data_IF_596575780297
#
_entry.id   IF_596575780297
#
_cell.length_a   1.000
_cell.length_b   1.000
_cell.length_c   1.000
_cell.angle_alpha   90.00
_cell.angle_beta   90.00
_cell.angle_gamma   90.00
#
_symmetry.space_group_name_H-M   'P 1'
#
loop_
_entity.id
_entity.type
_entity.pdbx_description
1 polymer ?
#
# COMPACT_ATOMS: atom_id res chain seq x y z
N UNK A 1 -7.25 14.69 10.78
CA UNK A 1 -6.60 12.83 10.51
C UNK A 1 -6.49 13.30 9.24
N UNK A 2 -5.55 12.95 8.19
CA UNK A 2 -5.67 13.01 7.51
C UNK A 2 -6.11 11.82 6.44
N UNK A 3 -5.99 11.81 5.13
CA UNK A 3 -6.68 10.66 4.75
C UNK A 3 -5.27 9.98 4.22
N UNK A 4 -5.67 8.65 4.70
CA UNK A 4 -4.71 7.34 4.52
C UNK A 4 -4.70 6.44 3.67
N UNK A 5 -3.65 6.18 2.79
CA UNK A 5 -4.31 4.35 2.11
C UNK A 5 -3.61 3.47 2.70
N UNK A 6 -3.71 2.15 2.09
CA UNK A 6 -3.89 0.98 3.01
C UNK A 6 -3.15 0.19 1.90
N UNK A 7 -2.25 -0.79 1.78
CA UNK A 7 -2.24 -1.85 0.56
C UNK A 7 -2.71 -2.86 1.18
N UNK A 8 -3.36 -3.88 0.41
CA UNK A 8 -4.32 -5.28 0.90
C UNK A 8 -3.19 -6.20 -0.30
N UNK A 9 -2.88 -7.29 0.80
CA UNK A 9 -2.37 -8.29 -0.04
C UNK A 9 -3.11 -9.61 0.62
N UNK A 10 -3.13 -10.64 -0.24
CA UNK A 10 -3.43 -11.95 0.55
C UNK A 10 -2.48 -12.24 1.77
N UNK A 11 -2.45 -12.94 2.40
CA UNK A 11 -1.77 -13.08 3.61
C UNK A 11 -1.28 -14.63 3.89
N UNK A 12 -1.82 -15.46 2.98
CA UNK A 12 -1.53 -16.68 2.07
C UNK A 12 -0.02 -16.26 1.46
N UNK A 13 0.11 -15.34 0.48
CA UNK A 13 0.92 -14.68 -0.21
C UNK A 13 2.31 -13.80 0.35
N UNK A 14 1.97 -14.15 1.49
CA UNK A 14 2.57 -12.53 2.37
C UNK A 14 4.05 -12.98 2.78
N UNK A 15 5.08 -12.31 2.52
CA UNK A 15 6.58 -12.61 2.95
C UNK A 15 6.79 -11.18 3.22
N UNK A 16 7.26 -10.53 4.36
CA UNK A 16 7.67 -9.21 4.91
C UNK A 16 9.11 -8.90 3.72
N UNK A 17 9.99 -9.66 3.74
CA UNK A 17 11.25 -9.59 3.08
C UNK A 17 11.10 -9.68 1.74
N UNK A 18 10.24 -10.35 0.86
CA UNK A 18 10.02 -10.13 -0.74
C UNK A 18 9.15 -8.47 -0.70
N UNK A 19 8.15 -8.14 0.24
CA UNK A 19 7.09 -7.26 0.16
C UNK A 19 8.13 -6.16 0.00
N UNK A 20 9.17 -5.81 1.45
CA UNK A 20 9.57 -5.07 1.40
C UNK A 20 10.96 -4.56 0.11
N UNK A 21 11.60 -6.00 -0.81
CA UNK A 21 11.96 -5.96 -1.87
C UNK A 21 11.12 -4.81 -3.51
N UNK A 22 9.77 -5.39 -3.40
CA UNK A 22 9.02 -4.97 -4.48
C UNK A 22 8.45 -3.48 -4.01
N UNK A 23 8.46 -2.91 -2.86
CA UNK A 23 8.75 -1.79 -2.32
C UNK A 23 9.28 -0.74 -2.73
N UNK A 24 10.91 -1.11 -2.18
CA UNK A 24 11.65 -0.39 -2.38
C UNK A 24 12.17 -0.88 -4.20
N UNK A 25 11.76 -1.67 -5.16
CA UNK A 25 11.88 -1.48 -6.61
C UNK A 25 11.03 -0.66 -6.92
N UNK A 26 9.39 -0.13 -6.80
CA UNK A 26 8.80 1.01 -6.74
C UNK A 26 8.45 2.16 -6.61
N UNK A 27 9.44 2.31 -5.06
CA UNK A 27 9.88 3.46 -5.07
C UNK A 27 11.06 4.19 -6.22
N UNK A 28 12.15 3.60 -6.23
CA UNK A 28 13.06 3.77 -6.83
C UNK A 28 12.63 3.91 -9.15
N UNK A 29 11.94 3.02 -9.02
CA UNK A 29 10.91 3.05 -10.42
C UNK A 29 9.77 4.41 -10.37
N UNK A 30 9.46 5.37 -9.55
CA UNK A 30 8.61 6.47 -9.34
C UNK A 30 9.50 7.44 -9.28
N UNK A 31 10.81 7.41 -8.84
CA UNK A 31 11.52 8.67 -8.75
C UNK A 31 11.90 8.82 -7.51
N UNK A 32 11.42 8.09 -6.37
CA UNK A 32 11.61 8.72 -5.18
C UNK A 32 13.11 8.34 -4.67
N UNK A 33 13.34 8.83 -3.33
CA UNK A 33 14.29 8.41 -2.32
C UNK A 33 13.02 7.93 -1.33
N UNK A 34 13.98 7.21 -0.34
CA UNK A 34 13.20 6.54 0.46
C UNK A 34 14.36 6.22 1.83
N UNK A 35 14.01 7.19 2.99
CA UNK A 35 14.66 7.05 3.88
C UNK A 35 14.00 6.33 5.29
N UNK A 36 14.73 5.16 5.63
CA UNK A 36 14.48 4.30 7.36
C UNK A 36 14.29 5.44 7.79
N UNK A 37 12.86 5.51 8.59
CA UNK A 37 12.66 6.59 9.51
C UNK A 37 12.67 5.57 11.33
N UNK A 38 13.63 6.50 12.26
CA UNK A 38 13.59 6.35 13.40
C UNK A 38 12.17 5.51 13.79
N UNK A 39 11.88 4.18 14.29
CA UNK A 39 10.70 3.48 15.15
C UNK A 39 10.70 3.39 16.50
N UNK A 40 9.84 4.21 17.27
CA UNK A 40 9.56 3.62 18.18
C UNK A 40 9.69 2.68 19.09
N UNK A 41 9.35 1.13 18.27
CA UNK A 41 9.37 0.22 18.13
C UNK A 41 10.29 -0.44 17.64
N UNK A 42 10.62 -2.16 18.13
CA UNK A 42 11.43 -3.10 17.77
C UNK A 42 10.82 -3.20 16.12
N UNK A 43 11.78 -3.45 15.66
CA UNK A 43 11.29 -3.91 13.94
C UNK A 43 11.58 -5.56 13.54
N UNK A 44 12.16 -6.06 15.04
CA UNK A 44 11.92 -7.22 15.14
C UNK A 44 11.21 -8.10 16.42
N UNK A 45 11.05 -9.01 16.51
CA UNK A 45 10.49 -9.69 17.86
C UNK A 45 11.39 -10.72 18.56
N UNK A 46 11.26 -10.94 19.62
CA UNK A 46 12.40 -11.91 20.46
C UNK A 46 12.47 -13.05 19.77
N UNK A 47 12.11 -13.42 18.86
CA UNK A 47 12.60 -14.69 18.17
C UNK A 47 13.24 -14.21 16.63
N UNK A 48 13.16 -12.93 16.36
CA UNK A 48 13.82 -12.86 15.20
C UNK A 48 13.30 -12.36 13.70
N UNK A 49 11.50 -12.37 14.20
CA UNK A 49 10.54 -12.20 12.96
C UNK A 49 10.60 -10.67 13.12
N UNK A 50 10.19 -10.35 11.93
CA UNK A 50 9.71 -9.38 11.31
C UNK A 50 8.43 -8.53 12.08
N UNK A 51 8.64 -7.30 12.46
CA UNK A 51 7.07 -6.50 13.29
C UNK A 51 6.45 -5.83 12.53
N UNK A 52 7.41 -4.76 12.06
CA UNK A 52 6.59 -3.57 11.98
C UNK A 52 8.54 -2.80 10.89
N UNK A 53 8.02 -1.89 10.14
CA UNK A 53 9.37 -0.59 9.78
C UNK A 53 8.69 0.73 8.90
N UNK A 54 9.25 1.40 9.53
CA UNK A 54 8.69 2.92 9.16
C UNK A 54 9.61 3.75 7.81
N UNK A 55 8.91 3.99 6.50
CA UNK A 55 9.76 4.95 5.79
C UNK A 55 9.46 6.05 5.34
N UNK A 56 10.36 7.08 5.54
CA UNK A 56 10.09 8.26 4.59
C UNK A 56 9.94 8.12 2.89
N UNK A 57 8.95 8.42 2.75
CA UNK A 57 9.20 8.51 0.57
C UNK A 57 9.32 9.81 0.37
N UNK A 58 10.20 10.18 -0.34
CA UNK A 58 10.33 11.73 -0.51
C UNK A 58 10.77 11.86 -2.35
N UNK A 59 10.60 12.62 -2.97
CA UNK A 59 10.86 13.82 -3.84
C UNK A 59 11.30 15.24 -3.83
N UNK A 60 11.62 15.88 -4.27
CA UNK A 60 12.02 17.54 -3.76
C UNK A 60 11.02 18.68 -3.43
N UNK A 61 9.46 17.92 -3.76
CA UNK A 61 8.22 18.37 -3.74
C UNK A 61 7.39 17.82 -2.80
N UNK A 62 6.99 16.60 -3.10
CA UNK A 62 6.53 15.94 -2.43
C UNK A 62 7.05 14.62 -1.07
N UNK A 63 5.98 14.28 -0.33
CA UNK A 63 7.02 13.18 0.82
C UNK A 63 5.61 13.02 1.68
N UNK A 64 5.58 11.41 1.71
CA UNK A 64 4.65 10.97 2.48
C UNK A 64 5.32 9.51 3.58
N UNK A 65 4.96 9.24 4.84
CA UNK A 65 5.22 8.43 5.44
C UNK A 65 4.26 6.89 4.97
N UNK A 66 5.07 5.88 5.29
CA UNK A 66 4.89 4.59 4.45
C UNK A 66 5.19 3.26 5.49
N UNK A 67 4.37 2.70 6.38
CA UNK A 67 4.62 2.17 7.32
C UNK A 67 4.26 0.28 6.80
N UNK A 68 4.80 -0.29 7.61
CA UNK A 68 4.65 -1.68 6.76
C UNK A 68 4.64 -2.74 8.34
N UNK A 69 3.79 -3.41 7.58
CA UNK A 69 3.76 -4.27 9.23
C UNK A 69 3.51 -5.62 8.96
N UNK A 70 4.29 -6.52 10.03
CA UNK A 70 4.07 -8.27 9.73
C UNK A 70 2.73 -8.52 9.93
N UNK A 71 2.18 -9.54 9.43
CA UNK A 71 0.99 -10.63 9.74
C UNK A 71 0.99 -10.73 11.59
N UNK A 72 -0.04 -10.39 11.73
CA UNK A 72 0.12 -10.93 13.26
C UNK A 72 -1.12 -11.99 13.22
N UNK A 73 -0.29 -13.23 13.21
CA UNK A 73 -1.14 -14.76 13.74
C UNK A 73 -2.18 -14.75 14.40
N UNK A 74 -2.15 -13.91 15.97
CA UNK A 74 -2.97 -14.11 16.64
C UNK A 74 -3.90 -13.61 16.66
N UNK A 75 -4.08 -12.71 15.37
CA UNK A 75 -5.15 -11.94 15.38
C UNK A 75 -6.19 -12.20 14.19
N UNK A 76 -5.30 -13.26 13.41
CA UNK A 76 -6.07 -13.89 11.87
C UNK A 76 -7.31 -14.66 12.27
N UNK A 77 -8.67 -14.47 12.38
CA UNK A 77 -9.77 -15.26 12.49
C UNK A 77 -10.26 -14.58 11.20
N UNK A 78 -11.61 -15.39 11.52
CA UNK A 78 -12.84 -15.40 10.18
C UNK A 78 -13.42 -13.69 9.82
N UNK A 79 -13.57 -12.99 10.83
CA UNK A 79 -13.94 -11.90 10.83
C UNK A 79 -13.16 -10.97 10.03
N UNK A 80 -11.56 -11.05 10.47
CA UNK A 80 -10.45 -10.47 9.66
C UNK A 80 -10.44 -11.18 8.36
N UNK A 81 -10.80 -12.05 7.79
CA UNK A 81 -10.03 -13.15 6.74
C UNK A 81 -11.49 -12.69 5.81
N UNK A 82 -12.39 -11.95 6.23
CA UNK A 82 -13.81 -11.66 5.62
C UNK A 82 -13.72 -10.32 5.89
N UNK A 83 -12.74 -9.17 5.86
CA UNK A 83 -13.29 -7.97 6.48
C UNK A 83 -13.06 -7.21 4.90
N UNK A 84 -12.73 -7.77 3.63
CA UNK A 84 -11.94 -7.32 2.48
C UNK A 84 -13.05 -8.01 1.36
N UNK A 85 -13.74 -9.06 1.66
CA UNK A 85 -14.77 -9.40 0.75
C UNK A 85 -15.15 -8.74 0.21
N UNK A 86 -15.97 -7.35 0.30
CA UNK A 86 -16.73 -6.60 -0.76
C UNK A 86 -15.34 -6.21 -2.36
N UNK A 87 -14.30 -6.43 -1.96
CA UNK A 87 -13.17 -6.28 -2.78
C UNK A 87 -13.21 -7.04 -3.83
N UNK A 88 -12.63 -8.42 -3.18
CA UNK A 88 -11.96 -9.92 -4.11
C UNK A 88 -12.47 -11.03 -2.52
N UNK A 89 -14.03 -11.60 -3.17
CA UNK A 89 -14.28 -12.81 -2.44
C UNK A 89 -12.78 -14.20 -2.39
N UNK A 90 -11.92 -13.96 -3.03
CA UNK A 90 -11.16 -15.23 -3.45
C UNK A 90 -9.66 -15.24 -2.59
N UNK A 91 -9.62 -14.01 -2.55
CA UNK A 91 -8.36 -13.58 -1.49
C UNK A 91 -8.56 -13.18 -0.14
N UNK A 92 -7.88 -13.63 0.69
CA UNK A 92 -7.72 -13.30 2.25
C UNK A 92 -6.46 -12.25 2.43
N UNK A 93 -7.02 -11.32 1.81
CA UNK A 93 -6.81 -9.76 1.80
C UNK A 93 -6.36 -9.01 3.89
N UNK A 94 -5.13 -8.39 3.56
CA UNK A 94 -4.97 -8.16 4.78
C UNK A 94 -4.10 -6.70 4.50
N UNK A 95 -4.70 -5.81 5.60
CA UNK A 95 -3.52 -4.79 5.07
C UNK A 95 -2.40 -4.44 5.72
N UNK A 96 -1.68 -4.34 4.75
CA UNK A 96 -0.02 -4.90 5.28
C UNK A 96 0.79 -3.57 4.92
N UNK A 97 0.30 -2.42 4.72
CA UNK A 97 1.40 -0.92 4.60
C UNK A 97 0.06 0.08 4.62
N UNK A 98 0.73 1.08 5.59
CA UNK A 98 -0.10 2.44 5.49
C UNK A 98 0.55 3.41 4.85
N UNK A 99 -0.11 4.31 3.78
CA UNK A 99 0.13 5.48 3.16
C UNK A 99 -0.36 6.33 3.81
N UNK A 100 0.26 7.56 4.90
CA UNK A 100 -0.05 8.73 5.80
C UNK A 100 -0.08 10.00 4.33
N UNK A 101 -0.67 11.41 5.09
CA UNK A 101 -0.65 12.73 4.76
C UNK A 101 -0.87 12.36 2.89
N UNK A 102 -1.94 11.79 2.22
CA UNK A 102 -2.28 11.49 0.73
C UNK A 102 -2.54 13.03 0.34
N UNK A 103 -3.13 13.79 1.56
CA UNK A 103 -3.58 15.04 0.83
C UNK A 103 -2.25 16.01 0.01
N UNK A 104 -2.12 16.46 -0.81
CA UNK A 104 -1.52 17.14 -1.27
C UNK A 104 0.05 15.99 -1.85
N UNK A 105 -0.10 15.10 -1.68
CA UNK A 105 0.64 13.95 -1.99
C UNK A 105 0.18 13.15 -3.60
N UNK A 106 -0.59 13.24 -4.02
CA UNK A 106 -1.43 12.35 -4.85
C UNK A 106 -1.19 12.22 -6.23
N UNK A 107 -0.20 12.78 -6.99
CA UNK A 107 0.76 12.83 -7.61
C UNK A 107 1.63 12.15 -7.36
N UNK A 108 2.33 12.03 -6.18
CA UNK A 108 3.14 10.96 -5.72
C UNK A 108 3.20 9.62 -5.75
N UNK A 109 1.80 9.40 -4.68
CA UNK A 109 1.13 8.13 -4.67
C UNK A 109 0.72 7.72 -5.71
N UNK A 110 0.13 7.98 -6.64
CA UNK A 110 -0.37 7.49 -8.39
C UNK A 110 0.87 7.07 -8.71
N UNK A 111 2.18 7.71 -8.57
CA UNK A 111 3.18 7.09 -9.08
C UNK A 111 4.18 5.72 -8.82
N UNK A 112 4.27 6.15 -7.30
CA UNK A 112 4.42 4.74 -6.48
C UNK A 112 3.18 3.94 -6.69
N UNK A 113 1.93 4.05 -6.43
CA UNK A 113 1.23 2.84 -6.39
C UNK A 113 1.14 2.18 -7.59
N UNK A 114 1.23 2.87 -8.79
CA UNK A 114 1.21 1.90 -10.10
C UNK A 114 2.60 1.00 -10.28
N UNK A 115 3.79 1.94 -10.15
CA UNK A 115 4.63 0.73 -10.05
C UNK A 115 4.83 -0.33 -9.28
N UNK A 116 4.23 -0.26 -8.08
CA UNK A 116 4.15 -1.72 -7.08
C UNK A 116 2.95 -2.38 -7.52
N UNK A 117 1.91 -1.84 -7.83
CA UNK A 117 0.40 -2.99 -8.09
C UNK A 117 1.02 -3.38 -9.93
N UNK A 118 2.14 -2.55 -10.41
CA UNK A 118 2.89 -3.86 -11.42
C UNK A 118 3.79 -4.53 -11.38
N UNK A 119 4.25 -4.68 -10.06
CA UNK A 119 5.21 -5.90 -9.54
C UNK A 119 4.42 -6.87 -9.05
N UNK A 120 3.20 -6.13 -8.08
CA UNK A 120 2.64 -6.72 -7.44
C UNK A 120 0.99 -7.06 -7.99
N UNK A 121 0.41 -7.81 -9.10
CA UNK A 121 -0.90 -7.31 -10.28
C UNK A 121 -2.13 -8.18 -9.17
N UNK A 122 -2.02 -8.58 -8.32
CA UNK A 122 -2.90 -9.52 -7.41
C UNK A 122 -3.36 -8.23 -6.21
N UNK A 123 -2.63 -7.10 -5.69
CA UNK A 123 -2.55 -6.85 -4.58
C UNK A 123 -3.60 -5.85 -4.63
N UNK A 124 -3.95 -4.89 -4.15
CA UNK A 124 -5.10 -4.01 -4.26
C UNK A 124 -4.59 -2.90 -2.88
N UNK A 125 -4.56 -1.64 -3.43
CA UNK A 125 -4.62 -0.03 -2.44
C UNK A 125 -6.58 0.32 -2.37
N UNK A 126 -5.87 0.68 -1.61
CA UNK A 126 -7.73 1.16 -0.77
C UNK A 126 -7.51 2.44 -0.06
N UNK A 127 -8.25 3.75 -0.85
CA UNK A 127 -8.11 5.08 0.07
C UNK A 127 -8.85 5.50 1.05
N UNK A 128 -10.13 4.49 0.34
CA UNK A 128 -11.85 4.91 1.13
C UNK A 128 -12.49 3.65 1.50
N UNK A 129 -12.91 3.30 2.29
CA UNK A 129 -13.49 2.07 2.54
C UNK A 129 -14.22 1.59 2.30
N UNK A 130 -14.81 1.99 0.85
CA UNK A 130 -15.92 1.35 -0.46
C UNK A 130 -15.33 0.88 -1.60
N UNK A 131 -14.20 1.23 -1.50
CA UNK A 131 -13.39 0.54 -3.30
C UNK A 131 -11.83 0.60 -2.93
N UNK A 132 -11.71 -0.17 -4.45
CA UNK A 132 -9.90 -0.42 -4.00
C UNK A 132 -9.24 -0.50 -5.56
N UNK A 133 -7.95 0.10 -5.88
CA UNK A 133 -7.69 0.19 -7.62
C UNK A 133 -6.49 -1.60 -7.16
N UNK A 134 -6.86 -1.99 -8.27
CA UNK A 134 -5.98 -3.03 -9.14
C UNK A 134 -5.28 -2.36 -9.71
N UNK A 135 -3.90 -3.61 -10.70
CA UNK A 135 -3.61 -2.67 -11.44
C UNK A 135 -3.71 -2.00 -12.53
N UNK A 136 -4.92 -3.56 -13.19
CA UNK A 136 -5.93 -2.50 -14.25
C UNK A 136 -6.43 -1.18 -13.89
N UNK A 137 -6.75 -0.92 -13.10
CA UNK A 137 -7.58 0.49 -12.67
C UNK A 137 -6.54 1.28 -12.96
N UNK A 138 -5.28 0.87 -12.13
CA UNK A 138 -4.00 2.30 -12.21
C UNK A 138 -3.27 2.12 -13.50
N UNK A 139 -3.43 1.19 -14.57
CA UNK A 139 -2.88 1.05 -16.12
C UNK A 139 -4.07 2.27 -17.01
N UNK A 140 -5.18 1.83 -16.65
CA UNK A 140 -6.72 2.80 -17.32
C UNK A 140 -5.86 3.95 -16.67
N UNK A 141 -6.39 4.33 -16.24
CA UNK A 141 -5.90 5.61 -15.49
C UNK A 141 -4.35 6.56 -15.77
N UNK A 142 -3.16 5.69 -15.82
CA UNK A 142 -2.09 6.24 -16.36
C UNK A 142 -2.09 6.41 -18.33
N UNK A 143 -3.30 6.57 -18.30
CA UNK A 143 -3.76 6.31 -20.32
C UNK A 143 -4.42 7.54 -20.52
N UNK A 144 -4.82 8.42 -18.98
CA UNK A 144 -6.34 9.30 -19.06
C UNK A 144 -5.02 10.83 -19.10
N UNK A 145 -5.40 12.03 -18.58
CA UNK A 145 -4.95 12.72 -18.50
C UNK A 145 -4.78 13.26 -16.83
N UNK A 146 -3.84 13.67 -15.99
CA UNK A 146 -4.10 13.51 -14.70
C UNK A 146 -4.85 13.89 -13.88
N UNK A 147 -5.42 13.44 -12.95
CA UNK A 147 -6.04 13.63 -12.60
C UNK A 147 -6.05 14.13 -10.55
N UNK A 148 -5.78 15.09 -10.15
CA UNK A 148 -6.00 15.63 -8.46
C UNK A 148 -6.59 14.72 -7.86
N UNK A 149 -7.51 14.09 -8.39
CA UNK A 149 -8.76 13.42 -6.91
C UNK A 149 -9.18 11.86 -7.73
N UNK A 150 -7.94 11.31 -8.14
CA UNK A 150 -8.32 10.12 -8.71
C UNK A 150 -8.45 8.90 -7.67
N UNK A 151 -7.24 9.38 -6.61
CA UNK A 151 -7.63 8.40 -5.43
C UNK A 151 -8.71 8.18 -4.22
N UNK A 152 -10.12 9.58 -4.94
CA UNK A 152 -11.12 9.45 -4.19
C UNK A 152 -12.54 9.12 -4.76
N UNK A 153 -12.22 8.82 -6.13
CA UNK A 153 -12.91 8.07 -7.17
C UNK A 153 -12.91 6.86 -7.21
N UNK A 154 -14.57 6.22 -7.26
CA UNK A 154 -14.55 4.80 -7.63
C UNK A 154 -13.89 4.68 -9.05
N UNK A 155 -13.12 3.65 -9.21
CA UNK A 155 -12.49 3.19 -10.06
C UNK A 155 -13.48 2.62 -11.20
N UNK A 156 -14.61 1.98 -10.59
CA UNK A 156 -15.55 0.67 -11.31
C UNK A 156 -17.13 1.88 -11.85
N UNK A 157 -16.62 3.03 -11.62
CA UNK A 157 -17.74 3.91 -12.13
C UNK A 157 -17.57 4.78 -13.16
N UNK A 158 -16.24 4.74 -13.94
CA UNK A 158 -16.26 5.05 -15.14
C UNK A 158 -16.11 4.37 -16.19
#
# INVERSE_FOLDING_TARGET
MGVSGIILKDRRDYLPEEFLRDVMTAVFKSDFNLRLEACDRERYDENGLFKYTKFLLYTRKDDFIFEVFSLNNDLINEDEDNKFNYIDLEQKLYSIAVMHDIEQNEEAIFKFSYEYLKLNPKDYICFEDDFAFNFQDMEKLSKLPYDEYWCYKNPGDE
#
